data_IF_655797675860
#
_entry.id   IF_655797675860
#
_cell.length_a   1.000
_cell.length_b   1.000
_cell.length_c   1.000
_cell.angle_alpha   90.00
_cell.angle_beta   90.00
_cell.angle_gamma   90.00
#
_symmetry.space_group_name_H-M   'P 1'
#
loop_
_entity.id
_entity.type
_entity.pdbx_description
1 polymer ?
#
# COMPACT_ATOMS: atom_id res chain seq x y z
N UNK A 1 -12.21 -13.12 -0.36
CA UNK A 1 -12.10 -11.97 -0.15
C UNK A 1 -11.28 -11.30 1.22
N UNK A 2 -10.75 -12.84 1.73
CA UNK A 2 -10.01 -12.68 3.04
C UNK A 2 -8.58 -12.03 2.40
N UNK A 3 -7.94 -12.34 1.30
CA UNK A 3 -6.31 -12.19 0.83
C UNK A 3 -6.24 -10.68 0.69
N UNK A 4 -7.83 -9.72 -0.29
CA UNK A 4 -7.21 -8.39 -0.32
C UNK A 4 -7.80 -7.66 1.30
N UNK A 5 -8.40 -8.29 2.18
CA UNK A 5 -8.31 -7.44 3.48
C UNK A 5 -7.02 -7.53 4.10
N UNK A 6 -5.94 -8.89 3.66
CA UNK A 6 -4.43 -9.08 4.07
C UNK A 6 -3.83 -8.15 3.88
N UNK A 7 -4.17 -7.68 2.27
CA UNK A 7 -3.74 -6.52 1.39
C UNK A 7 -3.65 -5.74 1.99
N UNK A 8 -4.89 -5.15 2.14
CA UNK A 8 -5.64 -3.37 3.14
C UNK A 8 -4.60 -3.36 4.08
N UNK A 9 -4.93 -4.35 5.34
CA UNK A 9 -4.17 -4.53 6.55
C UNK A 9 -2.65 -4.31 6.31
N UNK A 10 -2.14 -5.17 5.57
CA UNK A 10 -0.44 -4.91 5.73
C UNK A 10 -0.02 -3.53 5.05
N UNK A 11 -0.65 -3.48 3.90
CA UNK A 11 -0.23 -2.22 3.33
C UNK A 11 -0.39 -0.50 4.14
N UNK A 12 -1.52 -1.11 5.10
CA UNK A 12 -2.12 -0.02 5.89
C UNK A 12 -0.96 0.21 6.96
N UNK A 13 -0.83 -0.65 7.71
CA UNK A 13 0.88 -1.22 8.94
C UNK A 13 1.83 -0.77 8.08
N UNK A 14 2.37 -0.87 7.11
CA UNK A 14 3.56 -0.74 6.44
C UNK A 14 3.62 0.85 6.23
N UNK A 15 2.42 1.53 5.55
CA UNK A 15 2.27 2.65 5.74
C UNK A 15 2.18 3.55 6.62
N UNK A 16 1.39 3.33 8.13
CA UNK A 16 1.96 3.73 9.10
C UNK A 16 3.65 3.61 9.41
N UNK A 17 3.88 2.53 9.69
CA UNK A 17 5.43 2.89 10.03
C UNK A 17 6.03 3.62 9.27
N UNK A 18 5.90 3.29 8.29
CA UNK A 18 6.74 4.22 7.04
C UNK A 18 6.80 5.86 7.11
N UNK A 19 5.31 6.49 7.28
CA UNK A 19 5.07 7.56 7.96
C UNK A 19 5.23 8.19 9.25
N UNK A 20 5.34 7.14 10.55
CA UNK A 20 5.87 7.81 11.57
C UNK A 20 7.32 7.70 11.36
N UNK A 21 8.39 6.82 10.56
CA UNK A 21 9.57 7.30 10.94
C UNK A 21 9.99 8.15 9.69
N UNK A 22 8.85 8.74 8.84
CA UNK A 22 9.54 9.63 7.82
C UNK A 22 9.94 10.97 8.60
N UNK A 23 10.38 11.62 8.26
CA UNK A 23 11.25 13.63 8.69
C UNK A 23 10.68 14.10 7.92
N UNK A 24 9.88 15.76 8.65
CA UNK A 24 9.61 16.17 8.28
C UNK A 24 7.54 16.74 9.66
N UNK A 25 7.05 17.91 8.77
CA UNK A 25 5.99 18.24 9.88
C UNK A 25 4.87 16.94 9.49
N UNK A 26 4.15 17.01 10.92
CA UNK A 26 2.77 16.06 10.53
C UNK A 26 2.19 15.72 9.57
N UNK A 27 1.79 17.15 8.66
CA UNK A 27 0.81 16.75 7.41
C UNK A 27 1.74 15.89 6.49
N UNK A 28 2.91 16.16 6.37
CA UNK A 28 4.23 15.46 5.52
C UNK A 28 4.39 13.72 5.73
N UNK A 29 4.51 13.44 6.98
CA UNK A 29 4.27 12.47 7.29
C UNK A 29 3.04 11.83 7.49
N UNK A 30 2.01 12.21 7.50
CA UNK A 30 0.51 12.01 6.64
C UNK A 30 0.05 11.29 5.57
N UNK A 31 1.14 12.87 4.37
CA UNK A 31 0.85 12.22 3.14
C UNK A 31 1.66 11.09 2.54
N UNK A 32 2.51 11.39 2.76
CA UNK A 32 4.17 10.49 2.98
C UNK A 32 3.24 8.64 2.82
N UNK A 33 2.72 8.74 4.42
CA UNK A 33 2.35 7.43 4.04
C UNK A 33 0.85 6.85 3.29
N UNK A 34 -0.09 8.30 3.16
CA UNK A 34 -1.10 7.68 2.54
C UNK A 34 -0.83 7.64 0.91
N UNK A 35 0.69 8.02 0.42
CA UNK A 35 1.54 7.72 -0.94
C UNK A 35 1.65 6.37 -0.51
N UNK A 36 3.02 5.92 0.60
CA UNK A 36 3.25 4.59 0.12
C UNK A 36 1.57 3.67 0.51
N UNK A 37 0.78 3.91 1.13
CA UNK A 37 -0.47 3.18 0.44
C UNK A 37 -0.96 3.04 -0.65
N UNK A 38 -1.03 3.87 -1.47
CA UNK A 38 -1.77 3.94 -2.18
C UNK A 38 -0.62 3.34 -3.46
N UNK A 39 0.38 3.83 -3.08
CA UNK A 39 1.29 3.02 -3.99
C UNK A 39 1.41 1.51 -4.16
N UNK A 40 1.54 0.61 -2.97
CA UNK A 40 1.32 -0.87 -2.23
C UNK A 40 0.17 -1.45 -3.09
N UNK A 41 -0.86 -0.50 -2.69
CA UNK A 41 -2.52 -1.23 -3.21
C UNK A 41 -2.39 -1.10 -4.51
N UNK A 42 -2.19 -0.04 -5.00
CA UNK A 42 -2.13 -0.11 -6.64
C UNK A 42 -1.00 -0.79 -7.59
N UNK A 43 0.01 -0.62 -7.24
CA UNK A 43 1.45 -1.63 -7.63
C UNK A 43 0.63 -3.42 -7.82
N UNK A 44 0.26 -3.81 -6.43
CA UNK A 44 -0.64 -4.50 -6.27
C UNK A 44 -2.04 -5.07 -6.98
N UNK A 45 -2.84 -4.34 -7.42
CA UNK A 45 -3.48 -4.09 -7.86
C UNK A 45 -3.41 -4.33 -9.99
N UNK A 46 -2.65 -3.31 -10.02
CA UNK A 46 -1.87 -3.77 -11.44
C UNK A 46 -1.28 -5.24 -11.58
N UNK A 47 -0.64 -5.88 -10.80
CA UNK A 47 -0.04 -7.01 -10.92
C UNK A 47 -1.05 -7.98 -10.84
N UNK A 48 -1.78 -8.17 -9.89
CA UNK A 48 -3.43 -8.94 -9.73
C UNK A 48 -3.71 -9.05 -11.10
N UNK A 49 -4.06 -7.82 -11.57
CA UNK A 49 -4.44 -7.97 -13.18
C UNK A 49 -4.10 -8.30 -14.74
N UNK A 50 -2.38 -8.14 -14.39
CA UNK A 50 -1.54 -8.29 -15.40
C UNK A 50 -1.28 -9.67 -15.51
N UNK A 51 -1.37 -10.89 -14.32
CA UNK A 51 -1.08 -12.20 -13.73
C UNK A 51 -2.56 -12.68 -14.14
N UNK A 52 -3.68 -11.94 -13.95
CA UNK A 52 -5.16 -12.56 -14.32
C UNK A 52 -5.12 -13.24 -16.06
N UNK A 53 -4.39 -12.64 -16.81
CA UNK A 53 -4.09 -12.46 -18.08
C UNK A 53 -3.29 -13.75 -18.28
N UNK A 54 -2.29 -14.29 -17.53
CA UNK A 54 -1.20 -15.55 -17.87
C UNK A 54 -2.10 -16.57 -17.44
N UNK A 55 -2.18 -17.55 -18.33
CA UNK A 55 -2.97 -19.13 -18.32
C UNK A 55 -1.74 -19.98 -17.85
N UNK A 56 -1.60 -19.86 -16.29
CA UNK A 56 -0.82 -20.54 -16.10
C UNK A 56 -1.80 -22.20 -15.41
#
# INVERSE_FOLDING_TARGET
>A
MIHFLYLIGFAFFVAVCFGVYSSGTAREKLWYGAKTFLQFVGISLIIAWVLYFIPF
#
